data_IF_148698582920
#
_entry.id   IF_148698582920
#
_cell.length_a   1.000
_cell.length_b   1.000
_cell.length_c   1.000
_cell.angle_alpha   90.00
_cell.angle_beta   90.00
_cell.angle_gamma   90.00
#
_symmetry.space_group_name_H-M   'P 1'
#
loop_
_entity.id
_entity.type
_entity.pdbx_description
1 polymer ?
#
# COMPACT_ATOMS: atom_id res chain seq x y z
N UNK A 1 -19.34 0.28 -8.64
CA UNK A 1 -20.49 -0.69 -7.89
C UNK A 1 -20.07 -0.54 -6.09
N UNK A 2 -18.89 -0.47 -5.70
CA UNK A 2 -18.66 -0.18 -4.25
C UNK A 2 -18.88 1.30 -3.81
N UNK A 3 -18.48 2.27 -4.87
CA UNK A 3 -18.70 3.56 -4.62
C UNK A 3 -20.32 3.88 -4.72
N UNK A 4 -21.21 3.33 -4.96
CA UNK A 4 -22.59 3.42 -5.16
C UNK A 4 -23.13 2.39 -4.20
N UNK A 5 -22.57 1.32 -3.54
CA UNK A 5 -22.76 0.97 -2.59
C UNK A 5 -23.01 2.08 -0.87
N UNK A 6 -21.50 2.79 -1.23
CA UNK A 6 -21.35 3.79 -0.36
C UNK A 6 -22.03 4.79 0.09
N UNK A 7 -22.37 5.39 -1.28
CA UNK A 7 -23.13 6.41 -1.39
C UNK A 7 -24.43 6.21 -0.55
N UNK A 8 -25.27 5.10 -1.24
CA UNK A 8 -26.49 4.36 -1.03
C UNK A 8 -26.97 4.08 0.57
N UNK A 9 -25.51 3.83 1.32
CA UNK A 9 -25.50 4.14 2.86
C UNK A 9 -24.77 5.23 3.54
N UNK A 10 -24.50 6.00 2.97
CA UNK A 10 -24.22 7.31 3.61
C UNK A 10 -22.82 7.10 4.43
N UNK A 11 -21.67 5.82 3.50
CA UNK A 11 -20.77 5.87 4.14
C UNK A 11 -19.48 6.69 3.35
N UNK A 12 -19.44 7.82 3.11
CA UNK A 12 -19.11 8.57 2.34
C UNK A 12 -17.56 8.72 3.24
N UNK A 13 -16.96 8.62 4.62
CA UNK A 13 -15.72 8.66 4.80
C UNK A 13 -15.15 7.38 4.41
N UNK A 14 -15.62 6.57 3.94
CA UNK A 14 -14.90 5.27 3.62
C UNK A 14 -14.46 5.66 2.00
N UNK A 15 -14.90 6.29 0.97
CA UNK A 15 -14.52 6.85 -0.28
C UNK A 15 -12.97 6.69 -0.21
N UNK A 16 -12.37 7.73 0.22
CA UNK A 16 -10.87 8.29 0.04
C UNK A 16 -10.51 7.07 0.62
N UNK A 17 -10.60 6.58 1.41
CA UNK A 17 -9.91 4.96 1.66
C UNK A 17 -9.80 3.71 0.90
N UNK A 18 -11.00 3.72 0.38
CA UNK A 18 -11.51 2.93 -1.00
C UNK A 18 -10.00 3.05 -1.89
N UNK A 19 -10.51 4.54 -2.30
CA UNK A 19 -9.84 5.14 -3.56
C UNK A 19 -8.07 4.53 -3.36
N UNK A 20 -7.83 5.19 -1.99
CA UNK A 20 -6.54 5.00 -1.99
C UNK A 20 -5.74 3.92 -2.03
N UNK A 21 -7.16 3.49 -1.51
CA UNK A 21 -6.20 1.16 -2.27
C UNK A 21 -5.92 1.09 -2.78
N UNK A 22 -7.27 1.58 -3.97
CA UNK A 22 -7.32 1.22 -5.58
C UNK A 22 -6.42 1.32 -6.13
N UNK A 23 -6.35 2.57 -6.23
CA UNK A 23 -4.84 3.05 -6.97
C UNK A 23 -3.73 3.06 -6.05
N UNK A 24 -3.54 2.46 -5.11
CA UNK A 24 -2.09 2.92 -4.18
C UNK A 24 -1.66 4.04 -3.77
N UNK A 25 -2.58 5.11 -3.67
CA UNK A 25 -2.30 6.29 -3.20
C UNK A 25 -2.59 6.78 -1.81
N UNK A 26 -0.94 6.02 -1.08
CA UNK A 26 -1.45 6.25 0.28
C UNK A 26 -1.48 7.88 0.83
N UNK A 27 -1.07 8.75 0.42
CA UNK A 27 -1.57 9.97 0.61
C UNK A 27 -3.26 10.26 0.76
N UNK A 28 -3.51 9.65 -0.08
CA UNK A 28 -5.33 10.16 0.12
C UNK A 28 -5.87 9.05 0.80
N UNK A 29 -4.80 7.79 1.23
CA UNK A 29 -5.67 7.01 2.24
C UNK A 29 -5.42 7.34 3.58
N UNK A 30 -3.94 7.55 3.98
CA UNK A 30 -3.83 8.46 5.17
C UNK A 30 -4.39 9.74 5.42
N UNK A 31 -4.92 10.62 4.50
CA UNK A 31 -5.13 11.85 4.90
C UNK A 31 -7.28 11.66 4.85
N UNK A 32 -7.47 10.91 4.36
CA UNK A 32 -8.96 10.23 4.84
C UNK A 32 -9.22 9.34 6.03
N UNK A 33 -8.29 8.42 6.49
CA UNK A 33 -7.95 8.35 7.64
C UNK A 33 -7.71 9.19 9.02
N UNK A 34 -7.32 9.91 8.21
CA UNK A 34 -6.63 11.23 9.78
C UNK A 34 -7.72 12.19 9.64
N UNK A 35 -8.65 12.44 9.02
CA UNK A 35 -9.70 13.06 8.50
C UNK A 35 -10.97 13.01 9.50
N UNK A 36 -11.09 11.56 9.23
CA UNK A 36 -12.08 10.64 10.15
C UNK A 36 -11.87 9.72 11.47
N UNK A 37 -10.71 9.83 11.62
CA UNK A 37 -9.95 9.21 12.97
C UNK A 37 -10.86 8.90 14.02
N UNK A 38 -11.41 9.81 14.66
CA UNK A 38 -12.16 9.84 15.81
C UNK A 38 -13.51 9.38 15.66
N UNK A 39 -14.22 9.20 14.14
CA UNK A 39 -15.16 8.90 13.75
C UNK A 39 -14.79 7.22 13.70
N UNK A 40 -13.81 6.59 13.09
CA UNK A 40 -13.18 5.52 12.79
C UNK A 40 -12.96 4.52 14.10
N UNK A 41 -12.42 5.33 15.39
CA UNK A 41 -12.21 4.70 16.71
C UNK A 41 -13.36 4.59 17.69
N UNK A 42 -13.95 5.60 17.05
CA UNK A 42 -15.85 5.45 18.11
C UNK A 42 -16.34 4.37 17.60
N UNK A 43 -16.51 3.71 16.13
CA UNK A 43 -17.19 2.93 15.31
C UNK A 43 -16.40 1.21 16.17
N UNK A 44 -15.11 1.41 16.85
CA UNK A 44 -13.95 0.50 16.78
C UNK A 44 -13.52 -0.22 15.23
N UNK A 45 -13.21 0.34 14.01
CA UNK A 45 -12.86 0.14 12.98
C UNK A 45 -12.21 0.47 12.68
N UNK A 46 -10.80 1.53 13.41
CA UNK A 46 -9.90 2.16 12.96
C UNK A 46 -8.55 1.59 12.55
N UNK A 47 -8.48 0.57 13.88
CA UNK A 47 -7.41 -0.82 13.99
C UNK A 47 -7.36 -1.60 12.35
N UNK A 48 -8.71 -1.82 12.21
CA UNK A 48 -9.14 -2.90 10.89
C UNK A 48 -8.42 -1.82 9.91
N UNK A 49 -9.21 -0.52 9.37
CA UNK A 49 -8.77 -0.14 8.68
C UNK A 49 -7.09 0.52 8.24
N UNK A 50 -6.49 0.93 9.78
CA UNK A 50 -4.88 0.42 9.78
C UNK A 50 -4.17 -0.50 9.03
N UNK A 51 -4.57 -1.82 9.59
CA UNK A 51 -4.63 -3.16 8.53
C UNK A 51 -4.40 -2.69 7.15
N UNK A 52 -5.62 -2.47 6.48
CA UNK A 52 -5.88 -1.93 5.17
C UNK A 52 -4.37 -0.84 4.59
N UNK A 53 -3.78 -0.39 5.19
CA UNK A 53 -2.36 0.86 4.91
C UNK A 53 -1.69 -0.15 4.17
N UNK A 54 -1.23 -1.76 4.75
CA UNK A 54 -0.49 -2.57 4.09
C UNK A 54 -1.05 -2.85 2.78
N UNK A 55 -2.27 -3.14 2.77
CA UNK A 55 -2.40 -3.27 1.08
C UNK A 55 -2.46 -2.47 0.03
N UNK A 56 -2.43 -1.02 0.89
CA UNK A 56 -2.37 0.26 0.00
C UNK A 56 -0.92 0.21 -0.80
N UNK A 57 0.09 -0.08 0.53
CA UNK A 57 1.37 -0.57 0.30
C UNK A 57 1.71 -0.98 -0.98
N UNK A 58 1.28 -2.24 -0.97
CA UNK A 58 1.34 -3.05 -1.45
C UNK A 58 0.95 -2.58 -3.13
N UNK A 59 -0.19 -2.24 -3.24
CA UNK A 59 -1.02 -1.80 -4.80
C UNK A 59 -0.01 -0.57 -5.34
N UNK A 60 1.21 0.16 -4.44
CA UNK A 60 1.40 1.30 -4.89
C UNK A 60 3.12 0.68 -5.10
N UNK A 61 3.41 -0.34 -4.39
CA UNK A 61 4.98 -1.26 -5.06
C UNK A 61 4.34 -1.91 -5.94
N UNK A 62 3.09 -2.34 -6.34
CA UNK A 62 2.60 -2.57 -8.11
C UNK A 62 3.00 -2.33 -9.32
N UNK A 63 2.40 -0.85 -8.72
CA UNK A 63 2.44 0.17 -9.73
C UNK A 63 3.80 0.69 -10.30
N UNK A 64 4.27 0.67 -8.94
CA UNK A 64 6.29 0.90 -9.20
C UNK A 64 6.66 0.16 -10.31
N UNK A 65 6.16 -1.21 -10.05
CA UNK A 65 6.94 -2.11 -10.53
C UNK A 65 6.09 -2.59 -12.29
N UNK A 66 4.75 -1.93 -12.33
CA UNK A 66 4.70 -1.92 -13.22
C UNK A 66 4.74 -0.87 -14.67
N UNK A 67 5.33 0.37 -13.74
CA UNK A 67 5.77 1.47 -15.01
C UNK A 67 7.29 1.15 -15.37
N UNK A 68 8.27 0.53 -14.30
CA UNK A 68 9.67 -0.25 -14.60
C UNK A 68 9.30 -0.92 -15.24
N UNK A 69 8.45 -2.20 -14.83
CA UNK A 69 8.75 -2.92 -16.22
C UNK A 69 9.84 -4.17 -16.16
N UNK A 70 10.48 -4.56 -14.78
CA UNK A 70 11.22 -4.88 -14.33
C UNK A 70 11.87 -5.15 -13.18
N UNK A 71 12.38 -6.58 -12.58
CA UNK A 71 11.85 -7.66 -11.72
C UNK A 71 13.09 -7.48 -10.97
N UNK A 72 13.95 -5.90 -11.10
CA UNK A 72 14.81 -5.50 -10.06
C UNK A 72 14.45 -4.06 -9.91
N UNK A 73 13.89 -3.76 -8.57
CA UNK A 73 13.01 -2.39 -8.57
C UNK A 73 14.27 -1.57 -7.28
N UNK A 74 15.11 -0.89 -7.85
CA UNK A 74 15.60 -0.14 -6.83
C UNK A 74 14.67 0.88 -5.99
N UNK A 75 15.68 0.42 -4.55
CA UNK A 75 14.54 1.70 -3.40
C UNK A 75 14.20 2.91 -3.75
N UNK A 76 15.29 3.77 -4.58
CA UNK A 76 15.39 4.93 -4.41
C UNK A 76 14.30 5.22 -5.46
N UNK A 77 14.01 4.49 -6.64
CA UNK A 77 12.64 5.16 -7.50
C UNK A 77 11.32 4.66 -6.38
N UNK A 78 11.61 3.13 -5.56
CA UNK A 78 10.15 3.11 -4.70
C UNK A 78 10.01 4.95 -3.75
N UNK A 79 11.23 5.25 -3.24
CA UNK A 79 11.21 6.41 -2.17
C UNK A 79 10.67 7.56 -3.11
N UNK A 80 11.11 7.43 -4.38
CA UNK A 80 10.71 8.77 -4.91
C UNK A 80 8.62 8.30 -5.69
N UNK A 81 8.35 7.09 -5.52
CA UNK A 81 7.31 7.52 -5.73
C UNK A 81 6.49 7.53 -4.17
N UNK A 82 6.93 7.61 -3.21
CA UNK A 82 6.60 8.38 -2.02
C UNK A 82 7.10 9.52 -1.98
N UNK A 83 7.85 10.16 -2.21
CA UNK A 83 7.73 11.77 -2.36
C UNK A 83 6.99 12.38 -3.30
N UNK A 84 6.27 11.72 -4.83
CA UNK A 84 5.60 12.12 -5.37
C UNK A 84 3.96 12.26 -4.85
N UNK A 85 3.34 11.30 -3.81
CA UNK A 85 2.85 11.30 -3.01
C UNK A 85 3.02 12.54 -1.79
N UNK A 86 3.97 13.05 -1.71
CA UNK A 86 3.86 14.45 -0.52
C UNK A 86 4.64 13.69 0.49
N UNK A 87 5.09 12.94 0.49
CA UNK A 87 6.00 11.93 1.76
C UNK A 87 7.65 11.71 1.58
N UNK A 88 8.13 12.30 2.68
CA UNK A 88 9.36 12.04 2.70
C UNK A 88 9.90 10.75 3.35
N UNK A 89 10.40 10.00 3.25
CA UNK A 89 10.58 8.42 3.73
C UNK A 89 12.06 8.34 3.27
N UNK A 90 13.29 7.85 4.19
CA UNK A 90 14.04 7.04 3.75
C UNK A 90 14.29 5.69 3.49
N UNK A 91 15.92 5.34 2.79
CA UNK A 91 15.61 3.67 2.66
C UNK A 91 15.42 2.70 3.28
N UNK A 92 15.73 3.68 4.39
CA UNK A 92 15.31 2.14 5.35
C UNK A 92 14.24 2.21 5.73
N UNK A 93 13.73 3.01 5.58
CA UNK A 93 11.94 2.81 5.83
C UNK A 93 11.11 2.01 4.68
N UNK A 94 11.72 2.53 3.34
CA UNK A 94 11.33 1.73 2.58
C UNK A 94 11.76 0.21 2.58
N UNK A 95 13.07 0.01 2.83
CA UNK A 95 13.49 -1.41 3.23
C UNK A 95 12.14 -2.08 3.98
N UNK A 96 12.13 -1.30 5.27
CA UNK A 96 11.09 -2.30 6.39
C UNK A 96 9.91 -2.63 5.96
N UNK A 97 9.49 -1.42 5.26
CA UNK A 97 8.01 -1.84 4.79
C UNK A 97 8.22 -3.21 3.54
N UNK A 98 9.07 -3.27 2.68
CA UNK A 98 9.03 -3.88 1.96
C UNK A 98 9.38 -5.39 2.75
N UNK A 99 10.12 -5.19 3.32
CA UNK A 99 10.55 -6.72 3.94
C UNK A 99 9.24 -7.22 5.00
N UNK A 100 8.44 -6.30 5.48
CA UNK A 100 7.32 -6.43 6.11
C UNK A 100 6.37 -7.40 4.90
N UNK A 101 5.99 -6.49 3.94
CA UNK A 101 5.15 -7.17 2.87
C UNK A 101 5.53 -8.28 2.37
N UNK A 102 7.12 -8.85 2.59
CA UNK A 102 7.42 -9.83 1.49
C UNK A 102 7.24 -10.45 2.83
N UNK A 103 7.28 -10.41 4.15
CA UNK A 103 7.03 -11.61 5.56
C UNK A 103 5.59 -12.07 5.53
N UNK A 104 4.61 -10.98 4.96
CA UNK A 104 3.14 -11.08 5.15
C UNK A 104 2.71 -12.06 3.62
N UNK A 105 3.43 -12.24 3.12
CA UNK A 105 3.17 -13.00 1.88
C UNK A 105 2.63 -11.97 0.72
N UNK A 106 1.94 -10.53 0.60
CA UNK A 106 1.82 -9.94 -0.49
C UNK A 106 3.10 -9.58 -1.19
N UNK A 107 4.02 -9.51 -0.92
CA UNK A 107 5.01 -9.29 -1.84
C UNK A 107 5.90 -10.56 -2.29
N UNK A 108 5.99 -11.34 -3.56
CA UNK A 108 7.30 -12.24 -3.46
C UNK A 108 8.48 -11.83 -4.17
N UNK A 109 9.60 -12.16 -2.83
CA UNK A 109 10.73 -11.34 -3.87
C UNK A 109 11.76 -11.89 -2.43
N UNK A 110 12.85 -10.73 -2.44
CA UNK A 110 13.82 -10.17 -1.40
C UNK A 110 14.48 -9.08 -1.99
N UNK A 111 14.77 -8.70 -1.08
CA UNK A 111 15.96 -7.43 -0.70
C UNK A 111 17.20 -7.54 -0.80
N UNK A 112 18.23 -7.35 -1.45
CA UNK A 112 19.11 -7.10 -1.53
C UNK A 112 19.91 -5.62 -0.93
N UNK A 113 20.49 -5.65 0.20
CA UNK A 113 20.63 -4.52 1.36
C UNK A 113 21.88 -4.01 1.12
N UNK A 114 22.32 -4.70 0.47
CA UNK A 114 24.05 -4.04 0.32
C UNK A 114 23.99 -3.14 -1.20
N UNK A 115 23.00 -3.55 -2.25
CA UNK A 115 22.86 -2.98 -3.33
C UNK A 115 21.50 -1.78 -3.43
N UNK A 116 20.44 -2.04 -2.78
CA UNK A 116 19.36 -1.65 -2.05
C UNK A 116 18.02 -1.87 -3.18
N UNK A 117 18.01 -2.82 -3.62
CA UNK A 117 17.24 -3.09 -4.66
C UNK A 117 16.75 -4.23 -4.22
N UNK A 118 15.14 -4.11 -4.65
CA UNK A 118 14.38 -5.31 -4.71
C UNK A 118 13.78 -6.60 -5.66
N UNK A 119 14.28 -7.82 -5.43
CA UNK A 119 14.62 -8.45 -6.39
C UNK A 119 12.86 -8.83 -6.20
N UNK A 120 11.58 -9.05 -7.58
CA UNK A 120 11.21 -9.83 -7.55
C UNK A 120 11.09 -10.94 -8.18
N UNK A 121 10.13 -11.85 -7.47
CA UNK A 121 10.02 -13.60 -8.53
C UNK A 121 9.31 -13.25 -9.55
N UNK A 122 9.62 -14.03 -10.72
CA UNK A 122 9.22 -13.98 -11.97
C UNK A 122 7.88 -14.48 -12.09
N UNK A 123 7.05 -15.10 -11.12
CA UNK A 123 6.47 -15.58 -10.86
C UNK A 123 5.48 -15.27 -9.81
N UNK A 124 4.18 -14.55 -10.37
CA UNK A 124 3.41 -13.55 -9.43
C UNK A 124 3.82 -12.90 -8.25
N UNK A 125 4.58 -11.98 -8.81
CA UNK A 125 5.51 -11.39 -7.47
C UNK A 125 4.32 -10.43 -6.75
N UNK A 126 3.24 -10.38 -6.92
CA UNK A 126 1.97 -9.46 -6.17
C UNK A 126 1.43 -10.27 -6.23
N UNK A 127 0.83 -11.97 -4.84
CA UNK A 127 -0.31 -12.31 -4.99
C UNK A 127 -1.12 -11.70 -4.51
N UNK A 128 -2.61 -12.10 -5.41
CA UNK A 128 -3.48 -11.52 -5.12
C UNK A 128 -4.70 -12.27 -3.78
N UNK A 129 -4.32 -13.40 -3.99
CA UNK A 129 -4.60 -14.83 -3.18
C UNK A 129 -3.95 -14.17 -1.91
N UNK A 130 -3.33 -13.81 -1.53
CA UNK A 130 -2.85 -13.69 0.04
C UNK A 130 -3.65 -12.35 0.60
N UNK A 131 -4.07 -11.27 -0.25
CA UNK A 131 -5.02 -10.27 0.16
C UNK A 131 -6.51 -10.90 1.00
N UNK A 132 -7.10 -11.70 0.11
CA UNK A 132 -8.16 -12.74 0.39
C UNK A 132 -7.99 -13.41 1.62
N UNK A 133 -6.94 -13.77 1.71
CA UNK A 133 -6.72 -15.23 2.90
C UNK A 133 -5.79 -14.31 4.26
N UNK A 134 -5.81 -13.11 4.13
CA UNK A 134 -5.04 -12.05 5.30
C UNK A 134 -6.48 -11.44 5.71
#
# INVERSE_FOLDING_TARGET
MLFTVLEKYSLYEFIPLVEGIRKGDLRTFSDGLLKYQDLFIRRGTYLLLEKCKTVCYRNLFKRVYKIMNSPQLPLEEVAKSFKWLGMTIDLDEVECILANLIYRGFVRGYISHSKRILVLSKKDPFPFAAIIAK
#
